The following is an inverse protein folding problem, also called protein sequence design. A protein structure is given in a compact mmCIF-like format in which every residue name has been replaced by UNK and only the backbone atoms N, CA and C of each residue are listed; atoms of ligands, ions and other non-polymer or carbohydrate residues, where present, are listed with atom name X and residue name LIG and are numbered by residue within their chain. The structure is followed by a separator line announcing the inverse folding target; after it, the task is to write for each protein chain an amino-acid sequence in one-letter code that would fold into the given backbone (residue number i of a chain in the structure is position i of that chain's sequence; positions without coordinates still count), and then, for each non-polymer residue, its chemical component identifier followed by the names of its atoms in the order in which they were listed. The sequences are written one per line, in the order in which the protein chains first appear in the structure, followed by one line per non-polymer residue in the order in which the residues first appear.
data_IF_539672527934
#
_entry.id   IF_539672527934
#
_cell.length_a   1.000
_cell.length_b   1.000
_cell.length_c   1.000
_cell.angle_alpha   90.00
_cell.angle_beta   90.00
_cell.angle_gamma   90.00
#
_symmetry.space_group_name_H-M   'P 1'
#
loop_
_entity.id
_entity.type
_entity.pdbx_description
1 polymer ?
#
# COMPACT_ATOMS: atom_id res chain seq x y z
N UNK A 1 -24.74 27.85 -0.81
CA UNK A 1 -26.40 27.60 -0.62
C UNK A 1 -26.28 25.54 -0.52
N UNK A 2 -26.33 24.44 0.38
CA UNK A 2 -25.89 23.04 0.02
C UNK A 2 -26.38 22.36 -0.72
N UNK A 3 -25.91 21.62 -1.29
CA UNK A 3 -26.99 20.19 -2.20
C UNK A 3 -28.15 19.81 -1.35
N UNK A 4 -27.75 20.09 -0.06
CA UNK A 4 -29.15 19.64 0.61
C UNK A 4 -30.78 20.52 0.82
N UNK A 5 -30.11 22.06 0.89
CA UNK A 5 -30.64 22.59 0.96
C UNK A 5 -31.49 22.76 -0.61
N UNK A 6 -30.66 22.65 -1.82
CA UNK A 6 -30.91 22.89 -3.07
C UNK A 6 -31.87 21.56 -3.49
N UNK A 7 -31.88 20.78 -2.84
CA UNK A 7 -32.73 18.99 -2.69
C UNK A 7 -33.52 19.92 -2.16
N UNK A 8 -33.62 19.88 -0.66
CA UNK A 8 -35.30 20.59 -0.67
C UNK A 8 -35.76 21.39 -1.26
N UNK A 9 -35.17 22.41 -2.08
CA UNK A 9 -36.06 23.59 -2.48
C UNK A 9 -36.85 23.16 -4.12
N UNK A 10 -35.81 21.80 -4.62
CA UNK A 10 -36.56 21.02 -5.51
C UNK A 10 -37.34 20.82 -5.35
N UNK A 11 -37.26 19.91 -4.62
CA UNK A 11 -39.04 18.64 -4.00
C UNK A 11 -39.77 19.72 -3.71
N UNK A 12 -40.03 21.22 -3.10
CA UNK A 12 -40.87 22.08 -3.10
C UNK A 12 -41.52 22.51 -4.23
N UNK A 13 -40.45 22.88 -5.23
CA UNK A 13 -40.91 23.68 -6.53
C UNK A 13 -41.51 22.23 -7.24
N UNK A 14 -41.22 20.91 -7.13
CA UNK A 14 -42.08 19.56 -7.89
C UNK A 14 -43.20 19.48 -7.36
N UNK A 15 -43.59 19.84 -5.79
CA UNK A 15 -44.90 19.55 -5.73
C UNK A 15 -45.81 20.80 -6.24
N UNK A 16 -45.14 22.08 -6.40
CA UNK A 16 -46.08 23.34 -7.24
C UNK A 16 -46.38 23.31 -8.42
N UNK A 17 -45.47 22.37 -8.99
CA UNK A 17 -45.69 21.62 -10.65
C UNK A 17 -46.16 21.04 -10.82
N UNK A 18 -47.06 19.77 -10.36
CA UNK A 18 -47.95 18.69 -9.89
C UNK A 18 -48.97 19.59 -9.41
N UNK A 19 -49.18 20.70 -8.86
CA UNK A 19 -50.17 21.52 -8.89
C UNK A 19 -50.71 22.16 -10.10
N UNK A 20 -49.84 22.69 -10.33
CA UNK A 20 -49.89 24.00 -11.81
C UNK A 20 -48.94 23.60 -12.69
N UNK A 21 -49.28 22.80 -13.31
CA UNK A 21 -48.42 22.01 -14.53
C UNK A 21 -48.42 23.12 -15.42
N UNK A 22 -49.83 23.66 -15.78
CA UNK A 22 -49.44 24.86 -17.06
C UNK A 22 -48.85 26.08 -17.06
N UNK A 23 -48.64 26.36 -15.69
CA UNK A 23 -48.33 27.53 -15.39
C UNK A 23 -46.53 27.57 -15.72
N UNK A 24 -46.04 28.66 -16.74
CA UNK A 24 -45.22 28.63 -17.35
C UNK A 24 -43.95 29.16 -16.19
N UNK A 25 -44.59 30.27 -15.24
CA UNK A 25 -43.48 30.37 -14.32
C UNK A 25 -42.85 29.51 -13.22
N UNK A 26 -44.26 28.72 -13.04
CA UNK A 26 -43.76 27.88 -11.59
C UNK A 26 -42.63 26.28 -12.67
N UNK A 27 -43.19 25.78 -14.25
CA UNK A 27 -42.70 25.23 -15.03
C UNK A 27 -40.82 25.63 -14.92
N UNK A 28 -40.54 26.89 -15.63
CA UNK A 28 -39.27 27.89 -15.32
C UNK A 28 -38.45 28.03 -14.57
N UNK A 29 -39.10 27.94 -13.62
CA UNK A 29 -38.49 27.83 -11.74
C UNK A 29 -37.91 27.04 -11.39
N UNK A 30 -38.53 25.44 -11.75
CA UNK A 30 -38.73 24.30 -11.49
C UNK A 30 -36.99 23.80 -12.05
N UNK A 31 -37.12 24.26 -13.66
CA UNK A 31 -36.24 23.87 -14.55
C UNK A 31 -34.95 24.27 -13.97
N UNK A 32 -34.71 25.36 -14.02
CA UNK A 32 -33.86 26.62 -13.77
C UNK A 32 -33.24 26.08 -12.40
N UNK A 33 -33.73 25.65 -11.20
CA UNK A 33 -33.17 25.24 -10.07
C UNK A 33 -32.55 23.33 -10.45
N UNK A 34 -33.52 23.13 -11.30
CA UNK A 34 -32.87 21.79 -11.42
C UNK A 34 -31.91 21.71 -12.34
N UNK A 35 -31.50 22.32 -13.23
CA UNK A 35 -30.20 22.77 -14.03
C UNK A 35 -29.29 23.09 -12.65
N UNK A 36 -29.42 24.02 -11.62
CA UNK A 36 -28.45 24.78 -10.57
C UNK A 36 -27.90 23.49 -9.80
N UNK A 37 -29.20 22.65 -9.37
CA UNK A 37 -28.85 21.42 -8.44
C UNK A 37 -27.87 20.39 -9.28
N UNK A 38 -28.02 19.94 -10.96
CA UNK A 38 -27.07 19.14 -11.41
C UNK A 38 -25.89 19.51 -11.76
N UNK A 39 -25.92 20.65 -11.82
CA UNK A 39 -24.19 21.46 -11.96
C UNK A 39 -23.87 21.23 -10.63
N UNK A 40 -23.99 22.19 -9.78
CA UNK A 40 -23.97 21.83 -8.10
C UNK A 40 -23.27 20.46 -7.76
N UNK A 41 -24.37 19.71 -7.94
CA UNK A 41 -23.78 18.22 -7.93
C UNK A 41 -22.72 17.44 -8.30
N UNK A 42 -22.48 17.86 -10.04
CA UNK A 42 -21.17 17.57 -10.63
C UNK A 42 -20.27 18.28 -9.77
N UNK A 43 -20.09 19.82 -9.69
CA UNK A 43 -19.11 20.37 -9.29
C UNK A 43 -18.64 19.23 -8.08
N UNK A 44 -19.44 19.30 -6.86
CA UNK A 44 -19.32 18.69 -5.43
C UNK A 44 -18.07 17.22 -6.11
N UNK A 45 -18.83 16.71 -6.93
CA UNK A 45 -18.12 15.22 -6.95
C UNK A 45 -16.87 15.70 -7.54
N UNK A 46 -16.78 16.48 -8.14
CA UNK A 46 -15.29 16.95 -9.13
C UNK A 46 -14.46 17.74 -8.01
N UNK A 47 -14.65 18.08 -7.03
CA UNK A 47 -13.97 19.12 -6.04
C UNK A 47 -13.94 17.38 -4.63
N UNK A 48 -14.79 16.49 -4.23
CA UNK A 48 -14.35 15.28 -3.67
C UNK A 48 -13.30 14.35 -4.34
N UNK A 49 -13.12 14.83 -6.17
CA UNK A 49 -12.05 13.75 -6.56
C UNK A 49 -10.68 14.54 -6.62
N UNK A 50 -11.23 15.48 -6.59
CA UNK A 50 -10.09 16.57 -6.40
C UNK A 50 -9.12 16.72 -5.07
N UNK A 51 -9.96 16.33 -3.76
CA UNK A 51 -9.64 16.23 -2.84
C UNK A 51 -8.92 14.74 -1.84
N UNK A 52 -9.32 13.85 -2.75
CA UNK A 52 -8.53 12.85 -2.39
C UNK A 52 -7.41 12.57 -3.29
N UNK A 53 -7.35 12.99 -4.85
CA UNK A 53 -5.90 13.34 -5.06
C UNK A 53 -4.91 13.79 -4.55
N UNK A 54 -5.60 15.39 -4.09
CA UNK A 54 -4.17 16.22 -3.36
C UNK A 54 -3.99 15.34 -2.10
N UNK A 55 -4.67 14.78 -1.36
CA UNK A 55 -4.55 13.88 -0.39
C UNK A 55 -3.85 12.52 -0.39
N UNK A 56 -3.51 12.03 -1.47
CA UNK A 56 -2.81 11.25 -1.96
C UNK A 56 -1.31 11.53 -2.31
N UNK A 57 -1.37 12.74 -2.77
CA UNK A 57 -0.08 13.01 -3.11
C UNK A 57 0.38 13.81 -2.40
N UNK A 58 -0.09 14.15 -1.20
CA UNK A 58 0.56 14.55 0.24
C UNK A 58 1.21 13.66 0.92
N UNK A 59 0.27 12.59 0.75
CA UNK A 59 0.55 10.95 2.03
C UNK A 59 1.89 10.45 1.17
N UNK A 60 1.66 10.67 -0.06
CA UNK A 60 3.11 9.60 -0.63
C UNK A 60 4.32 9.91 0.15
N UNK A 61 4.36 11.06 0.26
CA UNK A 61 6.19 11.58 0.40
C UNK A 61 5.99 11.75 2.13
N UNK A 62 5.08 11.96 2.71
CA UNK A 62 4.86 12.18 4.34
C UNK A 62 4.29 11.40 5.30
N UNK A 63 3.38 10.60 4.36
CA UNK A 63 3.20 9.38 5.80
C UNK A 63 2.71 8.43 4.77
N UNK A 64 3.65 7.12 4.41
CA UNK A 64 3.32 5.88 3.02
C UNK A 64 2.59 4.94 3.39
N UNK A 65 2.42 5.03 5.13
CA UNK A 65 1.40 3.98 5.64
C UNK A 65 -0.07 4.66 5.55
N UNK A 66 -0.62 5.62 5.99
CA UNK A 66 -1.87 6.46 5.49
C UNK A 66 -2.23 6.48 3.91
N UNK A 67 -0.98 6.53 2.71
CA UNK A 67 -1.09 6.52 1.62
C UNK A 67 -1.60 4.81 1.37
N UNK A 68 -0.82 4.15 1.64
CA UNK A 68 -1.41 2.43 1.60
C UNK A 68 -2.54 1.95 2.34
N UNK A 69 -3.15 3.13 3.19
CA UNK A 69 -4.62 2.33 4.30
C UNK A 69 -5.87 3.24 3.29
N UNK A 70 -5.43 4.53 2.53
CA UNK A 70 -6.10 5.24 1.57
C UNK A 70 -6.56 4.59 0.42
N UNK A 71 -5.36 4.05 -0.08
CA UNK A 71 -5.50 3.17 -1.26
C UNK A 71 -6.88 1.72 -1.20
N UNK A 72 -6.37 1.23 0.02
CA UNK A 72 -6.56 -0.08 0.28
C UNK A 72 -8.48 0.18 0.25
N UNK A 73 -8.65 1.52 1.42
CA UNK A 73 -10.30 2.07 0.86
C UNK A 73 -11.19 2.02 -0.20
N UNK A 74 -10.16 2.68 -1.05
CA UNK A 74 -10.75 3.20 -2.53
C UNK A 74 -10.62 1.68 -3.45
N UNK A 75 -10.01 0.89 -2.72
CA UNK A 75 -9.84 0.05 -3.88
C UNK A 75 -10.63 -1.63 -3.59
N UNK A 76 -11.65 -1.61 -1.75
CA UNK A 76 -12.47 -2.49 -1.96
C UNK A 76 -13.96 -2.56 -2.87
N UNK A 77 -14.06 -1.04 -3.26
CA UNK A 77 -15.06 -1.29 -4.26
C UNK A 77 -14.68 -1.87 -6.26
N UNK A 78 -13.22 -2.03 -6.57
CA UNK A 78 -12.92 -2.78 -7.86
C UNK A 78 -13.63 -4.09 -7.21
N UNK A 79 -13.99 -4.70 -8.35
CA UNK A 79 -14.45 -6.25 -8.27
C UNK A 79 -12.89 -6.11 -9.05
N UNK A 80 -11.93 -7.41 -8.14
CA UNK A 80 -10.87 -7.87 -7.92
C UNK A 80 -10.56 -8.43 -9.29
N UNK A 81 -10.00 -7.57 -10.42
CA UNK A 81 -9.53 -8.10 -11.49
C UNK A 81 -8.74 -9.31 -11.28
N UNK A 82 -8.98 -10.18 -11.09
CA UNK A 82 -7.94 -11.46 -11.08
C UNK A 82 -7.30 -11.52 -12.38
N UNK A 83 -5.90 -11.86 -11.91
CA UNK A 83 -4.87 -12.20 -12.44
C UNK A 83 -5.23 -13.33 -13.22
N UNK A 84 -5.18 -13.50 -14.45
CA UNK A 84 -5.00 -15.54 -14.56
C UNK A 84 -4.22 -16.05 -14.10
N UNK A 85 -4.86 -17.19 -13.16
CA UNK A 85 -4.35 -18.22 -12.82
C UNK A 85 -3.56 -18.99 -13.34
N UNK A 86 -2.17 -18.87 -13.00
CA UNK A 86 -0.96 -19.74 -14.08
C UNK A 86 -0.89 -20.48 -12.91
N UNK A 87 -0.33 -21.89 -13.17
CA UNK A 87 0.00 -22.82 -13.04
C UNK A 87 1.31 -22.80 -12.56
N UNK A 88 1.58 -23.19 -10.83
CA UNK A 88 3.17 -23.35 -10.60
C UNK A 88 3.98 -23.96 -11.73
N UNK A 89 3.48 -24.73 -12.30
CA UNK A 89 4.71 -25.48 -13.43
C UNK A 89 5.02 -24.81 -14.47
N UNK A 90 4.09 -23.50 -15.32
CA UNK A 90 4.22 -22.84 -16.16
C UNK A 90 5.16 -21.98 -15.75
N UNK A 91 5.40 -21.53 -14.13
CA UNK A 91 6.75 -21.28 -13.72
C UNK A 91 7.30 -21.45 -13.17
N UNK A 92 7.54 -22.78 -13.35
CA UNK A 92 9.21 -23.73 -13.03
C UNK A 92 9.48 -23.86 -14.32
N UNK A 93 8.62 -24.05 -15.89
CA UNK A 93 9.25 -24.13 -16.66
C UNK A 93 9.98 -22.95 -17.12
N UNK A 94 9.40 -21.49 -17.28
CA UNK A 94 9.96 -20.68 -17.54
C UNK A 94 11.08 -20.21 -16.69
N UNK A 95 11.36 -20.20 -15.66
CA UNK A 95 12.29 -20.00 -15.27
C UNK A 95 13.61 -21.05 -15.68
N UNK A 96 12.91 -22.11 -15.44
CA UNK A 96 13.88 -23.16 -15.84
C UNK A 96 15.03 -23.21 -16.72
N UNK A 97 14.09 -22.69 -17.93
CA UNK A 97 14.53 -22.60 -19.02
C UNK A 97 15.71 -20.72 -19.37
N UNK A 98 15.00 -20.05 -18.74
CA UNK A 98 15.70 -18.62 -18.52
C UNK A 98 17.08 -18.91 -18.04
N UNK A 99 17.03 -20.00 -17.06
CA UNK A 99 18.21 -20.47 -16.32
C UNK A 99 19.55 -21.08 -17.48
N UNK A 100 19.23 -21.59 -17.85
CA UNK A 100 19.92 -22.52 -18.64
C UNK A 100 21.25 -21.95 -19.72
N UNK A 101 20.48 -21.05 -19.57
CA UNK A 101 21.85 -19.86 -21.10
C UNK A 101 22.90 -19.36 -20.05
N UNK A 102 24.06 -19.87 -19.97
CA UNK A 102 25.25 -19.30 -19.30
C UNK A 102 26.17 -20.53 -18.39
N UNK A 103 26.12 -21.12 -18.04
CA UNK A 103 26.82 -22.39 -17.89
C UNK A 103 28.29 -21.84 -18.61
N UNK A 104 29.35 -20.90 -18.11
CA UNK A 104 30.42 -20.59 -18.15
C UNK A 104 31.04 -21.95 -17.64
N UNK A 105 31.58 -22.50 -18.20
CA UNK A 105 32.41 -23.63 -17.43
C UNK A 105 33.19 -23.43 -16.23
N UNK A 106 33.41 -24.10 -15.34
CA UNK A 106 34.03 -23.73 -14.18
C UNK A 106 35.02 -23.26 -13.95
N UNK A 107 35.14 -22.08 -14.16
CA UNK A 107 37.19 -21.00 -14.23
C UNK A 107 37.46 -21.39 -13.25
N UNK A 108 38.82 -22.50 -13.78
CA UNK A 108 39.95 -22.74 -12.67
C UNK A 108 40.10 -22.35 -11.75
N UNK A 109 40.47 -20.68 -12.58
CA UNK A 109 40.83 -19.44 -11.88
C UNK A 109 39.62 -19.34 -10.31
N UNK A 110 39.06 -19.84 -10.96
CA UNK A 110 37.95 -19.25 -9.67
C UNK A 110 38.21 -20.81 -8.00
N UNK A 111 38.68 -21.65 -8.67
CA UNK A 111 38.58 -22.81 -8.03
C UNK A 111 40.09 -22.75 -7.71
N UNK A 112 40.94 -22.16 -8.02
CA UNK A 112 42.23 -22.11 -7.62
C UNK A 112 42.12 -20.77 -6.52
N UNK A 113 41.40 -19.76 -6.37
CA UNK A 113 41.30 -18.68 -5.51
C UNK A 113 40.42 -19.41 -4.68
N UNK A 114 39.35 -20.11 -4.23
CA UNK A 114 39.25 -20.71 -3.22
C UNK A 114 39.96 -21.14 -2.36
N UNK A 115 40.82 -22.18 -3.20
CA UNK A 115 41.66 -22.77 -2.21
C UNK A 115 42.85 -22.18 -2.01
N UNK A 116 43.11 -21.00 -1.88
CA UNK A 116 44.07 -20.12 -1.50
C UNK A 116 43.39 -19.34 -0.22
N UNK A 117 42.02 -18.89 -0.51
CA UNK A 117 41.38 -18.31 0.28
C UNK A 117 41.13 -18.99 1.39
N UNK A 118 40.82 -20.21 1.55
CA UNK A 118 40.96 -21.14 2.63
C UNK A 118 42.52 -21.47 3.56
N UNK A 119 43.49 -20.64 2.68
CA UNK A 119 44.76 -21.26 3.40
C UNK A 119 45.33 -20.01 4.02
N UNK A 120 44.88 -18.91 4.19
CA UNK A 120 44.61 -17.58 4.50
C UNK A 120 44.24 -17.53 6.15
N UNK A 121 44.85 -17.40 7.21
CA UNK A 121 44.28 -16.99 8.76
C UNK A 121 43.12 -16.14 8.33
N UNK A 122 42.06 -16.42 7.95
CA UNK A 122 40.78 -15.32 8.67
C UNK A 122 41.00 -14.80 9.64
N UNK A 123 40.95 -13.69 10.03
CA UNK A 123 40.72 -13.00 11.75
C UNK A 123 39.01 -13.53 11.37
N UNK A 124 38.28 -14.19 12.36
CA UNK A 124 37.23 -14.63 12.11
C UNK A 124 36.25 -13.78 13.14
N UNK A 125 36.26 -12.68 12.63
CA UNK A 125 35.16 -11.70 13.63
C UNK A 125 33.68 -12.74 14.33
N UNK A 126 33.27 -14.00 13.64
CA UNK A 126 32.54 -14.63 14.50
C UNK A 126 32.38 -15.63 15.67
N UNK A 127 34.32 -15.99 15.62
CA UNK A 127 34.81 -16.53 16.53
C UNK A 127 34.18 -16.11 18.28
N UNK A 128 34.11 -14.42 17.88
CA UNK A 128 34.34 -13.95 18.89
C UNK A 128 32.81 -13.88 19.90
N UNK A 129 32.70 -14.09 20.72
CA UNK A 129 31.71 -14.64 21.91
C UNK A 129 30.69 -13.37 21.72
N UNK A 130 29.21 -13.17 22.00
CA UNK A 130 28.58 -12.01 21.19
C UNK A 130 28.17 -11.59 23.03
N UNK A 131 28.30 -10.18 23.20
CA UNK A 131 28.54 -9.69 23.74
C UNK A 131 27.52 -8.48 24.00
N UNK A 132 26.42 -8.60 25.41
CA UNK A 132 25.18 -7.93 25.81
C UNK A 132 25.44 -6.61 25.35
N UNK A 133 26.20 -5.45 24.45
CA UNK A 133 26.71 -4.50 23.70
C UNK A 133 25.85 -4.71 22.75
N UNK A 134 26.21 -5.98 22.52
CA UNK A 134 26.02 -6.43 20.70
C UNK A 134 24.56 -6.77 20.52
N UNK A 135 23.97 -7.33 21.35
CA UNK A 135 22.63 -7.59 21.47
C UNK A 135 21.54 -6.25 21.97
N UNK A 136 22.32 -5.36 22.84
CA UNK A 136 21.26 -4.05 22.91
C UNK A 136 21.17 -3.60 21.46
N UNK A 137 22.44 -3.30 20.66
CA UNK A 137 22.44 -2.09 19.52
C UNK A 137 21.89 -3.02 18.46
N UNK A 138 21.75 -4.51 18.37
CA UNK A 138 21.04 -5.17 17.21
C UNK A 138 19.80 -4.86 17.98
N UNK A 139 19.01 -5.00 18.71
CA UNK A 139 17.46 -5.30 19.06
C UNK A 139 17.15 -3.57 18.64
N UNK A 140 18.12 -2.58 19.35
CA UNK A 140 17.53 -1.20 19.09
C UNK A 140 17.50 -1.04 17.62
N UNK A 141 18.46 -1.37 16.67
CA UNK A 141 18.39 -0.66 15.51
C UNK A 141 16.88 -1.47 14.52
N UNK A 142 16.32 -2.72 15.26
CA UNK A 142 14.88 -3.01 15.00
C UNK A 142 13.71 -2.41 14.51
N UNK A 143 13.32 -2.50 13.16
CA UNK A 143 12.37 -1.53 12.96
C UNK A 143 11.03 -2.14 13.28
N UNK A 144 9.64 -1.34 13.15
CA UNK A 144 8.28 -1.70 14.02
C UNK A 144 7.53 -2.09 12.80
N UNK A 145 6.73 -2.76 12.81
CA UNK A 145 5.65 -3.40 11.62
C UNK A 145 6.27 -3.65 10.38
N UNK A 146 7.29 -4.79 11.06
CA UNK A 146 8.16 -5.12 10.02
C UNK A 146 7.14 -7.08 9.97
N UNK A 147 7.29 -7.46 8.47
CA UNK A 147 6.82 -9.14 8.69
C UNK A 147 7.42 -9.82 9.35
N UNK A 148 7.21 -10.75 10.22
CA UNK A 148 7.30 -11.88 10.84
C UNK A 148 8.43 -12.75 9.93
N UNK A 149 9.58 -13.62 10.01
CA UNK A 149 10.04 -14.17 9.28
C UNK A 149 8.83 -15.74 9.54
N UNK A 150 9.75 -16.99 9.17
CA UNK A 150 9.14 -18.33 9.13
C UNK A 150 8.41 -18.48 10.33
N UNK A 151 9.17 -17.90 11.36
CA UNK A 151 8.89 -18.21 12.79
C UNK A 151 7.69 -17.55 13.46
N UNK A 152 7.39 -16.31 12.96
CA UNK A 152 6.29 -15.92 13.12
C UNK A 152 6.75 -14.70 14.29
N UNK A 153 7.72 -14.10 14.49
CA UNK A 153 8.08 -13.62 15.55
C UNK A 153 8.41 -12.20 14.94
N UNK A 154 7.61 -10.94 15.88
CA UNK A 154 7.68 -9.91 15.29
C UNK A 154 9.26 -9.01 16.16
N UNK A 155 9.24 -7.93 15.50
CA UNK A 155 10.38 -7.71 15.95
C UNK A 155 9.76 -6.70 17.43
N UNK A 156 9.01 -6.43 17.36
CA UNK A 156 8.59 -5.48 18.92
C UNK A 156 8.51 -6.49 20.07
N UNK A 157 8.45 -7.92 19.55
CA UNK A 157 8.71 -8.96 20.65
C UNK A 157 9.99 -9.11 21.25
N UNK A 158 10.77 -9.11 20.26
CA UNK A 158 12.39 -9.11 20.20
C UNK A 158 13.20 -8.04 20.75
N UNK A 159 12.03 -6.53 20.90
CA UNK A 159 12.50 -5.42 22.16
C UNK A 159 12.33 -5.72 22.69
N UNK A 160 10.44 -6.23 23.38
CA UNK A 160 10.27 -6.77 24.81
C UNK A 160 10.88 -7.60 25.41
N UNK A 161 11.56 -8.76 25.05
CA UNK A 161 12.32 -9.68 25.44
C UNK A 161 13.79 -9.42 25.35
N UNK A 162 14.17 -8.36 25.32
CA UNK A 162 15.65 -7.61 25.75
C UNK A 162 16.20 -8.29 26.84
N UNK A 163 15.72 -7.87 27.79
CA UNK A 163 15.84 -8.16 29.47
C UNK A 163 16.28 -9.86 29.53
N UNK A 164 15.43 -10.66 28.85
CA UNK A 164 15.62 -12.18 28.83
C UNK A 164 16.98 -12.50 27.86
N UNK A 165 17.02 -11.94 27.04
CA UNK A 165 18.22 -12.22 26.19
C UNK A 165 19.47 -12.34 26.96
N UNK A 166 19.62 -11.30 27.56
CA UNK A 166 20.87 -10.44 28.24
C UNK A 166 21.10 -11.35 29.32
N UNK A 167 20.38 -12.20 29.92
CA UNK A 167 20.21 -13.18 31.10
C UNK A 167 20.37 -14.75 30.61
N UNK A 168 20.47 -14.80 29.41
CA UNK A 168 21.07 -16.07 29.07
C UNK A 168 22.45 -16.24 28.12
N UNK A 169 23.20 -15.46 28.42
CA UNK A 169 24.85 -15.20 28.08
C UNK A 169 25.42 -16.02 29.02
#
# INVERSE_FOLDING_TARGET
MSLTCLRRQLDSKEKLLKKYSKDPVVRTSYFSLLKLYRKSRKHKLKEFRQSVMNELDNLHDNNPNKYWDLLKELSKDNNKSSSPDIPSNTWFEYFKDLNKSKVNTPNDNFVNNFKQMEKEKIFSELDFQINDQEIITAICTLKNKKSSGFDMILNEMLKCSQSFLLNSL
#
